data_IF_437640677121
#
_entry.id   IF_437640677121
#
_cell.length_a   1.000
_cell.length_b   1.000
_cell.length_c   1.000
_cell.angle_alpha   90.00
_cell.angle_beta   90.00
_cell.angle_gamma   90.00
#
_symmetry.space_group_name_H-M   'P 1'
#
loop_
_entity.id
_entity.type
_entity.pdbx_description
1 polymer ?
#
# COMPACT_ATOMS: atom_id res chain seq x y z
N UNK A 1 23.08 -15.61 -1.98
CA UNK A 1 22.23 -15.15 -2.99
C UNK A 1 21.44 -13.75 -2.77
N UNK A 2 21.59 -12.87 -3.57
CA UNK A 2 21.30 -11.65 -3.37
C UNK A 2 19.77 -11.92 -4.30
N UNK A 3 18.78 -12.46 -3.63
CA UNK A 3 17.53 -12.89 -4.21
C UNK A 3 17.37 -11.62 -4.76
N UNK A 4 16.95 -11.13 -6.17
CA UNK A 4 16.72 -9.89 -7.01
C UNK A 4 15.22 -9.73 -6.53
N UNK A 5 15.07 -8.22 -5.88
CA UNK A 5 14.15 -7.81 -5.54
C UNK A 5 13.37 -6.92 -6.61
N UNK A 6 12.22 -7.58 -6.77
CA UNK A 6 11.18 -6.97 -7.75
C UNK A 6 10.98 -5.94 -8.15
N UNK A 7 10.57 -5.54 -9.45
CA UNK A 7 10.21 -4.37 -9.75
C UNK A 7 8.79 -3.99 -10.57
N UNK A 8 8.39 -3.68 -9.46
CA UNK A 8 6.30 -3.75 -9.91
C UNK A 8 6.47 -2.36 -11.16
N UNK A 9 5.84 -2.76 -12.26
CA UNK A 9 5.43 -1.76 -12.98
C UNK A 9 3.39 -1.64 -12.93
N UNK A 10 3.24 -0.19 -12.31
CA UNK A 10 2.34 0.28 -11.92
C UNK A 10 1.02 0.18 -12.94
N UNK A 11 0.21 -0.04 -12.94
CA UNK A 11 -0.62 0.59 -14.11
C UNK A 11 -1.02 1.85 -14.82
N UNK A 12 -0.73 2.74 -13.95
CA UNK A 12 -0.30 4.36 -14.26
C UNK A 12 0.39 4.64 -15.11
N UNK A 13 -0.89 5.29 -15.95
CA UNK A 13 -0.13 6.05 -17.21
C UNK A 13 0.47 7.72 -16.66
N UNK A 14 1.32 8.35 -17.61
CA UNK A 14 1.68 9.80 -16.74
C UNK A 14 0.86 10.69 -16.96
N UNK A 15 -0.55 10.54 -17.39
CA UNK A 15 -1.92 11.34 -17.24
C UNK A 15 -2.82 11.02 -16.26
N UNK A 16 -2.22 9.89 -15.37
CA UNK A 16 -3.49 9.30 -14.23
C UNK A 16 -2.99 10.10 -12.58
N UNK A 17 -4.14 10.52 -12.16
CA UNK A 17 -3.64 10.77 -10.64
C UNK A 17 -3.28 10.69 -9.70
N UNK A 18 -4.17 9.44 -9.69
CA UNK A 18 -4.17 8.34 -8.41
C UNK A 18 -4.92 7.12 -9.24
N UNK A 19 -4.60 5.81 -8.59
CA UNK A 19 -5.44 5.02 -8.89
C UNK A 19 -5.38 3.76 -7.37
N UNK A 20 -6.63 3.18 -7.26
CA UNK A 20 -7.10 2.62 -6.22
C UNK A 20 -7.53 1.29 -6.72
N UNK A 21 -7.01 -0.05 -5.51
CA UNK A 21 -7.30 -1.43 -5.86
C UNK A 21 -8.07 -1.56 -4.60
N UNK A 22 -9.10 -2.58 -4.31
CA UNK A 22 -9.29 -2.98 -3.02
C UNK A 22 -9.82 -4.13 -3.16
N UNK A 23 -8.97 -5.08 -2.13
CA UNK A 23 -9.01 -6.66 -2.13
C UNK A 23 -8.95 -7.45 -1.27
N UNK A 24 -9.63 -8.39 -1.01
CA UNK A 24 -10.21 -9.28 -0.30
C UNK A 24 -9.28 -10.60 -0.03
N UNK A 25 -8.75 -10.96 0.86
CA UNK A 25 -7.57 -12.26 0.76
C UNK A 25 -7.37 -12.65 1.88
N UNK A 26 -7.04 -13.95 1.75
CA UNK A 26 -6.40 -14.74 3.05
C UNK A 26 -5.06 -14.60 3.23
N UNK A 27 -4.02 -14.56 2.31
CA UNK A 27 -2.50 -14.78 2.30
C UNK A 27 -1.96 -13.00 1.05
N UNK A 28 -1.09 -12.67 1.90
CA UNK A 28 -0.28 -11.17 1.34
C UNK A 28 1.12 -12.64 0.60
N UNK A 29 0.36 -12.41 -1.18
CA UNK A 29 0.82 -13.17 -1.75
C UNK A 29 1.89 -12.47 -2.64
N UNK A 30 1.83 -11.04 -2.74
CA UNK A 30 2.87 -10.08 -3.37
C UNK A 30 4.04 -10.53 -2.43
N UNK A 31 5.23 -10.55 -3.17
CA UNK A 31 6.29 -10.33 -2.61
C UNK A 31 6.82 -8.82 -2.53
N UNK A 32 7.99 -8.61 -1.82
CA UNK A 32 8.51 -7.41 -1.18
C UNK A 32 9.35 -6.68 -2.57
N UNK A 33 8.90 -5.63 -2.98
CA UNK A 33 9.11 -5.05 -4.30
C UNK A 33 9.06 -3.74 -3.90
N UNK A 34 9.41 -2.90 -4.94
CA UNK A 34 9.65 -1.52 -5.45
C UNK A 34 9.25 -1.25 -6.59
N UNK A 35 8.78 0.12 -6.59
CA UNK A 35 8.05 1.06 -7.90
C UNK A 35 8.29 2.16 -7.66
N UNK A 36 8.06 3.19 -8.77
CA UNK A 36 8.34 4.81 -8.14
C UNK A 36 7.35 5.56 -7.72
N UNK A 37 5.94 5.28 -8.19
CA UNK A 37 4.91 6.22 -7.50
C UNK A 37 4.68 6.26 -5.29
N UNK A 38 4.34 6.83 -5.31
CA UNK A 38 3.80 6.87 -4.08
C UNK A 38 2.74 5.97 -3.60
N UNK A 39 2.57 5.01 -2.33
CA UNK A 39 1.58 4.00 -2.01
C UNK A 39 0.97 4.52 -1.38
N UNK A 40 -0.37 4.61 -0.54
CA UNK A 40 -0.97 4.61 0.82
C UNK A 40 -1.54 3.18 0.22
N UNK A 41 -1.30 2.58 1.73
CA UNK A 41 -1.59 1.07 1.34
C UNK A 41 -2.73 0.84 3.12
N UNK A 42 -3.87 0.61 3.27
CA UNK A 42 -4.81 -0.05 4.42
C UNK A 42 -4.97 -0.90 4.75
N UNK A 43 -4.93 -1.55 5.64
CA UNK A 43 -5.18 -3.06 6.09
C UNK A 43 -6.13 -3.36 7.00
N UNK A 44 -7.21 -4.11 6.82
CA UNK A 44 -8.26 -4.30 7.97
C UNK A 44 -7.96 -6.13 7.91
N UNK A 45 -8.34 -6.28 9.64
CA UNK A 45 -7.87 -7.74 9.86
C UNK A 45 -6.53 -8.23 9.32
N UNK A 46 -5.51 -7.61 9.91
CA UNK A 46 -4.09 -7.81 9.49
C UNK A 46 -3.38 -8.30 10.40
N UNK A 47 -3.81 -8.13 11.54
CA UNK A 47 -3.22 -8.66 12.99
C UNK A 47 -1.91 -9.69 12.99
N UNK A 48 -1.13 -9.24 13.55
CA UNK A 48 -0.07 -10.56 13.18
C UNK A 48 0.80 -10.63 11.89
N UNK A 49 0.12 -9.71 11.03
CA UNK A 49 0.89 -9.70 9.34
C UNK A 49 2.39 -9.07 9.92
N UNK A 50 3.22 -8.99 8.91
CA UNK A 50 4.72 -8.52 8.95
C UNK A 50 4.83 -7.31 7.93
N UNK A 51 5.03 -6.18 8.28
CA UNK A 51 5.14 -5.10 7.16
C UNK A 51 6.87 -5.24 7.18
N UNK A 52 7.10 -5.18 5.90
CA UNK A 52 8.54 -4.85 5.43
C UNK A 52 8.23 -2.88 4.82
N UNK A 53 9.05 -2.68 5.37
CA UNK A 53 9.24 -0.91 4.72
C UNK A 53 10.63 -0.78 4.77
N UNK A 54 11.94 -1.03 3.47
CA UNK A 54 13.28 -0.51 4.21
C UNK A 54 13.62 -1.54 5.04
N UNK A 55 14.26 -0.61 6.13
CA UNK A 55 14.78 -1.12 7.08
C UNK A 55 13.91 -1.28 8.56
N UNK A 56 12.41 -0.97 8.02
CA UNK A 56 11.51 -1.35 9.10
C UNK A 56 10.66 -2.80 9.26
N UNK A 57 10.84 -3.27 9.89
CA UNK A 57 10.24 -4.82 9.81
C UNK A 57 9.44 -4.70 11.37
N UNK A 58 8.01 -4.58 11.11
CA UNK A 58 7.32 -4.56 12.42
C UNK A 58 6.00 -5.13 12.18
N UNK A 59 5.34 -6.00 13.29
CA UNK A 59 4.08 -6.74 13.00
C UNK A 59 3.32 -6.00 13.29
N UNK A 60 2.18 -5.72 12.29
CA UNK A 60 0.88 -4.74 12.32
C UNK A 60 -0.17 -5.27 13.43
N UNK A 61 -1.01 -4.22 13.74
CA UNK A 61 -2.83 -4.65 14.32
C UNK A 61 -3.58 -5.15 13.55
N UNK A 62 -4.56 -4.86 13.75
CA UNK A 62 -5.79 -5.33 13.37
C UNK A 62 -6.07 -4.42 12.55
N UNK A 63 -5.80 -3.04 12.31
CA UNK A 63 -5.92 -1.83 11.11
C UNK A 63 -4.28 -1.50 11.41
N UNK A 64 -4.19 -1.21 9.83
CA UNK A 64 -2.80 -0.53 9.73
C UNK A 64 -3.11 0.65 8.99
N UNK A 65 -2.38 1.67 8.60
CA UNK A 65 -2.22 2.26 7.59
C UNK A 65 -0.45 3.45 7.02
N UNK A 66 -0.54 2.69 6.29
CA UNK A 66 1.33 3.15 6.07
C UNK A 66 1.55 3.77 4.64
N UNK A 67 2.07 5.08 4.29
CA UNK A 67 2.52 5.02 3.16
C UNK A 67 3.78 5.17 3.15
N UNK A 68 4.01 4.93 1.39
CA UNK A 68 5.12 4.53 1.18
C UNK A 68 5.81 5.93 0.21
N UNK A 69 6.88 6.49 0.54
CA UNK A 69 7.13 7.27 -0.34
C UNK A 69 8.33 7.28 -1.33
N UNK A 70 9.60 6.31 -1.22
CA UNK A 70 10.50 6.34 -1.85
C UNK A 70 10.61 5.32 -2.72
N UNK A 71 10.83 6.12 -4.02
CA UNK A 71 11.03 5.12 -5.28
C UNK A 71 11.72 4.10 -5.49
N UNK A 72 12.75 3.81 -4.51
CA UNK A 72 13.32 2.58 -4.17
C UNK A 72 13.20 1.98 -3.00
N UNK A 73 11.86 2.42 -1.74
CA UNK A 73 12.09 1.55 -1.07
C UNK A 73 11.43 0.62 -1.11
N UNK A 74 12.08 -0.44 -0.22
CA UNK A 74 12.08 -2.49 -0.81
C UNK A 74 9.95 -2.10 0.67
N UNK A 75 9.72 -2.37 -0.32
CA UNK A 75 8.40 -2.70 0.57
C UNK A 75 7.27 -4.01 0.16
N UNK A 76 6.11 -4.46 1.28
CA UNK A 76 5.25 -5.52 1.38
C UNK A 76 5.44 -6.03 2.88
N UNK A 77 4.09 -6.57 2.25
CA UNK A 77 3.68 -7.66 3.51
C UNK A 77 3.80 -9.18 3.40
N UNK A 78 3.86 -9.70 4.87
CA UNK A 78 3.77 -11.12 4.77
C UNK A 78 2.90 -11.81 6.27
N UNK A 79 2.63 -12.55 6.23
CA UNK A 79 1.66 -13.72 6.63
C UNK A 79 2.10 -13.38 8.09
N UNK A 80 3.03 -14.20 8.26
CA UNK A 80 3.84 -14.25 9.75
C UNK A 80 2.91 -14.80 10.83
N UNK A 81 2.31 -14.30 11.53
CA UNK A 81 1.57 -14.49 12.79
C UNK A 81 0.06 -14.83 12.11
N UNK A 82 -0.13 -14.18 10.87
CA UNK A 82 -1.70 -13.77 10.68
C UNK A 82 -2.70 -14.99 10.61
N UNK A 83 -3.53 -15.41 11.44
CA UNK A 83 -4.60 -16.24 11.35
C UNK A 83 -5.60 -16.09 10.94
N UNK A 84 -5.66 -14.39 10.21
CA UNK A 84 -7.40 -13.78 9.79
C UNK A 84 -6.98 -14.84 8.22
N UNK A 85 -8.63 -14.95 8.41
CA UNK A 85 -9.13 -15.78 6.39
C UNK A 85 -9.77 -14.76 5.60
N UNK A 86 -9.84 -13.14 6.38
CA UNK A 86 -10.68 -12.27 5.65
C UNK A 86 -9.98 -10.94 5.53
N UNK A 87 -8.41 -10.84 4.79
CA UNK A 87 -7.79 -9.76 4.90
C UNK A 87 -8.33 -8.79 4.02
N UNK A 88 -9.11 -7.30 4.72
CA UNK A 88 -9.15 -5.87 3.69
C UNK A 88 -8.21 -5.32 3.24
N UNK A 89 -7.60 -4.99 1.87
CA UNK A 89 -6.35 -4.10 1.68
C UNK A 89 -7.34 -3.30 0.59
N UNK A 90 -6.98 -2.14 0.78
CA UNK A 90 -7.17 -0.96 0.49
C UNK A 90 -5.69 -0.29 -0.02
N UNK A 91 -5.04 -0.03 -1.86
CA UNK A 91 -3.66 0.34 -1.90
C UNK A 91 -4.35 1.52 -3.05
N UNK A 92 -3.80 2.62 -2.61
CA UNK A 92 -3.80 3.43 -3.43
C UNK A 92 -2.75 3.86 -4.28
N UNK A 93 -2.19 3.64 -5.51
CA UNK A 93 -0.84 4.43 -6.24
C UNK A 93 -0.99 5.56 -6.86
N UNK A 94 -0.69 6.89 -5.94
CA UNK A 94 -0.32 8.37 -6.37
C UNK A 94 1.07 8.23 -6.96
N UNK A 95 0.70 8.84 -8.03
CA UNK A 95 1.76 9.46 -9.46
C UNK A 95 2.49 10.84 -8.55
N UNK A 96 3.70 10.49 -8.73
CA UNK A 96 4.83 11.50 -8.41
C UNK A 96 4.70 12.91 -9.12
N UNK A 97 3.76 13.94 -8.13
CA UNK A 97 3.67 15.44 -8.79
C UNK A 97 5.08 15.77 -8.52
N UNK A 98 5.91 16.41 -9.64
CA UNK A 98 6.69 17.37 -9.32
C UNK A 98 6.13 18.51 -8.55
N UNK A 99 7.62 18.46 -7.66
CA UNK A 99 7.64 19.67 -6.28
C UNK A 99 6.87 20.61 -6.07
N UNK A 100 6.09 21.45 -7.67
CA UNK A 100 5.70 22.16 -7.47
C UNK A 100 3.77 22.29 -7.89
N UNK A 101 3.22 21.23 -7.96
CA UNK A 101 2.32 20.79 -7.33
C UNK A 101 1.93 19.96 -5.91
N UNK A 102 1.46 21.29 -5.49
CA UNK A 102 1.24 21.21 -4.05
C UNK A 102 0.00 20.28 -3.94
N UNK A 103 0.08 19.12 -3.37
CA UNK A 103 -0.79 18.32 -2.48
C UNK A 103 -1.70 18.83 -1.69
N UNK A 104 -2.32 19.92 -1.86
CA UNK A 104 -3.24 20.21 -1.05
C UNK A 104 -4.41 19.36 -0.48
N UNK A 105 -4.19 18.13 -1.28
CA UNK A 105 -5.54 17.53 -0.82
C UNK A 105 -5.42 16.27 -0.65
N UNK A 106 -4.38 16.35 0.42
CA UNK A 106 -4.25 14.83 1.17
C UNK A 106 -5.51 14.51 1.96
N UNK A 107 -6.05 15.59 2.21
CA UNK A 107 -7.64 15.58 3.42
C UNK A 107 -8.52 15.04 2.08
N UNK A 108 -8.70 14.99 0.89
CA UNK A 108 -9.59 14.88 0.00
C UNK A 108 -9.69 13.10 -0.23
N UNK A 109 -8.63 12.98 -0.80
CA UNK A 109 -7.69 11.11 -0.70
C UNK A 109 -8.14 10.36 0.36
N UNK A 110 -8.14 11.01 2.10
CA UNK A 110 -8.70 10.43 3.10
C UNK A 110 -10.57 10.26 3.14
N UNK A 111 -11.10 11.65 2.62
CA UNK A 111 -12.30 11.65 2.86
C UNK A 111 -13.00 10.74 1.78
N UNK A 112 -12.63 10.51 0.43
CA UNK A 112 -13.03 9.55 -0.18
C UNK A 112 -12.94 8.21 -0.15
N UNK A 113 -11.57 7.84 0.94
CA UNK A 113 -11.53 6.91 1.04
C UNK A 113 -13.14 5.97 2.63
N UNK A 114 -12.78 7.22 3.17
CA UNK A 114 -14.51 6.83 4.25
C UNK A 114 -15.26 6.89 3.82
N UNK A 115 -15.83 8.10 2.22
CA UNK A 115 -16.92 7.67 1.67
C UNK A 115 -17.07 6.31 1.03
N UNK A 116 -16.12 5.61 0.36
CA UNK A 116 -16.22 4.36 -0.08
C UNK A 116 -16.22 2.48 0.77
N UNK A 117 -16.23 3.76 2.26
CA UNK A 117 -16.88 2.23 3.16
C UNK A 117 -18.42 2.25 3.30
N UNK A 118 -19.00 4.10 3.57
CA UNK A 118 -20.50 4.06 3.44
C UNK A 118 -21.46 3.29 2.32
N UNK A 119 -20.81 2.67 1.02
CA UNK A 119 -21.28 2.35 0.41
C UNK A 119 -21.75 0.85 -0.05
N UNK A 120 -21.47 0.01 1.26
CA UNK A 120 -21.50 -1.56 0.34
C UNK A 120 -21.92 -1.89 1.84
#
# INVERSE_FOLDING_TARGET
MKDSILREVTPLSKRDCFMIFSRVKQHFTFPIHVHAEYELNFIENGAGSKRVAGDSIEEIGELELTLITGSSLEHGWLDHKCTSKEIKEITIHLCYLPYNAQMTDTDMVIREMFLFQETH
#
